data_IF_103936943401
#
_entry.id   IF_103936943401
#
_cell.length_a   1.000
_cell.length_b   1.000
_cell.length_c   1.000
_cell.angle_alpha   90.00
_cell.angle_beta   90.00
_cell.angle_gamma   90.00
#
_symmetry.space_group_name_H-M   'P 1'
#
loop_
_entity.id
_entity.type
_entity.pdbx_description
1 polymer ?
#
# COMPACT_ATOMS: atom_id res chain seq x y z
N UNK A 1 -23.40 -41.44 15.84
CA UNK A 1 -24.57 -40.14 15.38
C UNK A 1 -23.70 -38.74 15.20
N UNK A 2 -23.69 -38.20 14.81
CA UNK A 2 -22.62 -37.43 14.80
C UNK A 2 -23.96 -35.70 15.37
N UNK A 3 -23.04 -35.19 16.48
CA UNK A 3 -23.85 -34.57 17.13
C UNK A 3 -23.92 -33.20 16.82
N UNK A 4 -25.39 -32.95 16.61
CA UNK A 4 -26.40 -31.94 16.85
C UNK A 4 -26.13 -30.07 16.58
N UNK A 5 -24.60 -29.56 15.78
CA UNK A 5 -24.31 -28.33 15.36
C UNK A 5 -23.61 -28.24 13.98
N UNK A 6 -24.41 -27.63 12.83
CA UNK A 6 -23.55 -27.52 11.70
C UNK A 6 -22.03 -26.96 12.10
N UNK A 7 -21.00 -27.70 11.82
CA UNK A 7 -19.46 -26.84 11.78
C UNK A 7 -19.59 -25.97 10.39
N UNK A 8 -19.14 -24.91 10.41
CA UNK A 8 -18.74 -23.64 9.70
C UNK A 8 -17.33 -23.90 9.21
N UNK A 9 -16.46 -24.21 7.83
CA UNK A 9 -15.58 -24.29 7.51
C UNK A 9 -15.18 -23.23 6.74
N UNK A 10 -13.97 -22.15 7.08
CA UNK A 10 -13.89 -20.68 6.21
C UNK A 10 -13.30 -21.68 4.81
N UNK A 11 -13.79 -20.99 3.99
CA UNK A 11 -13.74 -20.85 2.60
C UNK A 11 -12.60 -19.82 2.12
N UNK A 12 -12.26 -19.58 1.24
CA UNK A 12 -11.23 -18.28 0.42
C UNK A 12 -11.59 -17.17 1.35
N UNK A 13 -9.95 -16.49 1.43
CA UNK A 13 -9.80 -15.25 2.03
C UNK A 13 -9.52 -14.16 1.17
N UNK A 14 -10.27 -12.53 0.97
CA UNK A 14 -9.88 -11.93 0.08
C UNK A 14 -9.22 -10.86 1.43
N UNK A 15 -7.95 -9.89 0.85
CA UNK A 15 -7.74 -9.26 1.37
C UNK A 15 -7.87 -7.77 0.62
N UNK A 16 -8.70 -6.91 1.54
CA UNK A 16 -9.04 -5.72 1.16
C UNK A 16 -7.92 -4.50 0.90
N UNK A 17 -8.11 -3.38 -0.13
CA UNK A 17 -7.12 -2.60 -0.55
C UNK A 17 -6.33 -1.75 0.56
N UNK A 18 -5.50 -1.27 0.57
CA UNK A 18 -5.10 -0.09 1.16
C UNK A 18 -5.39 1.18 0.86
N UNK A 19 -5.55 2.25 1.56
CA UNK A 19 -5.63 3.55 1.24
C UNK A 19 -5.06 4.55 1.71
N UNK A 20 -4.55 5.33 1.13
CA UNK A 20 -3.92 6.28 2.12
C UNK A 20 -3.89 7.57 1.13
N UNK A 21 -3.64 8.68 2.04
CA UNK A 21 -3.85 10.21 1.78
C UNK A 21 -2.33 11.00 1.97
N UNK A 22 -1.54 11.16 0.99
CA UNK A 22 -0.23 11.66 0.80
C UNK A 22 -0.65 13.55 0.69
N UNK A 23 0.23 14.19 1.78
CA UNK A 23 0.34 15.35 0.92
C UNK A 23 1.36 15.99 -0.07
N UNK A 24 1.15 16.74 -0.78
CA UNK A 24 2.01 16.98 -2.24
C UNK A 24 2.98 18.16 -1.90
N UNK A 25 3.85 18.19 -1.62
CA UNK A 25 5.18 19.50 -1.56
C UNK A 25 4.99 20.03 -2.82
N UNK A 26 5.48 21.44 -2.65
CA UNK A 26 5.48 22.04 -4.16
C UNK A 26 6.11 21.88 -4.93
N UNK A 27 7.00 20.90 -4.91
CA UNK A 27 7.76 20.32 -6.17
C UNK A 27 7.29 19.58 -7.23
N UNK A 28 6.59 18.91 -6.49
CA UNK A 28 5.15 17.74 -6.76
C UNK A 28 5.37 16.49 -7.12
N UNK A 29 7.20 16.46 -6.80
CA UNK A 29 7.96 14.45 -7.18
C UNK A 29 6.77 14.03 -6.27
N UNK A 30 6.11 13.77 -5.19
CA UNK A 30 5.24 12.68 -4.75
C UNK A 30 4.79 11.86 -5.95
N UNK A 31 3.47 12.50 -6.37
CA UNK A 31 2.31 12.73 -7.21
C UNK A 31 3.29 12.24 -8.66
N UNK A 32 3.88 12.81 -9.21
CA UNK A 32 4.61 12.97 -10.33
C UNK A 32 5.42 11.12 -10.29
N UNK A 33 6.25 10.94 -9.28
CA UNK A 33 6.77 9.88 -8.94
C UNK A 33 5.71 8.38 -9.34
N UNK A 34 4.32 8.60 -8.22
CA UNK A 34 3.79 7.32 -8.69
C UNK A 34 2.98 7.39 -9.87
N UNK A 35 2.37 8.81 -10.67
CA UNK A 35 2.12 8.41 -12.24
C UNK A 35 3.37 7.99 -12.41
N UNK A 36 4.76 8.05 -12.95
CA UNK A 36 5.94 7.33 -13.34
C UNK A 36 5.88 5.98 -13.29
N UNK A 37 5.55 5.41 -11.99
CA UNK A 37 5.13 4.15 -11.84
C UNK A 37 4.14 3.39 -12.60
N UNK A 38 3.00 4.16 -12.25
CA UNK A 38 2.29 3.29 -13.03
C UNK A 38 1.76 3.77 -14.48
N UNK A 39 2.29 4.39 -15.39
CA UNK A 39 3.18 4.75 -16.57
C UNK A 39 3.99 3.57 -17.03
N UNK A 40 5.18 3.20 -16.23
CA UNK A 40 5.98 1.80 -16.17
C UNK A 40 5.21 0.67 -16.34
N UNK A 41 4.20 0.42 -15.39
CA UNK A 41 3.76 -0.73 -15.53
C UNK A 41 2.46 -0.68 -16.66
N UNK A 42 2.08 -0.05 -17.37
CA UNK A 42 1.41 0.32 -18.09
C UNK A 42 1.27 1.78 -18.96
N UNK A 43 2.12 1.99 -20.03
CA UNK A 43 2.04 3.43 -20.28
C UNK A 43 0.66 4.00 -20.68
N UNK A 44 0.81 5.41 -20.25
CA UNK A 44 -1.29 5.89 -20.65
C UNK A 44 -1.42 6.11 -21.59
N UNK A 45 -0.49 6.28 -22.79
CA UNK A 45 -0.98 6.65 -24.03
C UNK A 45 -0.26 5.31 -25.08
N UNK A 46 0.49 4.75 -24.83
CA UNK A 46 0.92 3.42 -25.42
C UNK A 46 0.54 2.02 -25.04
N UNK A 47 -0.68 2.04 -23.93
CA UNK A 47 -1.19 0.66 -23.31
C UNK A 47 0.65 -0.48 -23.87
N UNK A 48 1.67 0.06 -23.17
CA UNK A 48 2.39 -1.15 -23.23
C UNK A 48 3.46 -0.83 -21.82
N UNK A 49 3.64 -2.15 -21.33
CA UNK A 49 4.54 -2.03 -20.05
C UNK A 49 6.27 -1.52 -20.83
N UNK A 50 6.69 -0.71 -19.88
CA UNK A 50 7.94 -0.10 -20.31
C UNK A 50 8.69 -1.40 -19.16
N UNK A 51 8.43 -2.06 -18.58
CA UNK A 51 9.23 -2.95 -17.77
C UNK A 51 9.14 -4.38 -18.14
N UNK A 52 9.16 -4.51 -19.25
CA UNK A 52 9.47 -5.78 -19.83
C UNK A 52 10.72 -6.59 -20.46
N UNK A 53 11.34 -5.24 -20.18
CA UNK A 53 12.90 -6.04 -20.27
C UNK A 53 13.46 -6.26 -18.68
N UNK A 54 12.86 -6.00 -18.18
CA UNK A 54 13.59 -5.78 -16.64
C UNK A 54 13.62 -7.57 -16.26
N UNK A 55 14.89 -7.56 -15.41
CA UNK A 55 15.41 -9.31 -15.12
C UNK A 55 14.57 -9.76 -13.71
N UNK A 56 14.15 -8.95 -13.10
CA UNK A 56 13.13 -8.98 -11.95
C UNK A 56 12.12 -10.17 -12.05
N UNK A 57 11.62 -10.88 -11.25
CA UNK A 57 10.83 -11.89 -11.14
C UNK A 57 9.44 -11.25 -11.52
N UNK A 58 8.30 -12.28 -12.26
CA UNK A 58 7.04 -11.39 -12.48
C UNK A 58 6.16 -10.53 -12.07
N UNK A 59 6.05 -10.70 -11.06
CA UNK A 59 5.49 -9.96 -9.93
C UNK A 59 6.48 -8.73 -9.48
N UNK A 60 7.86 -8.91 -8.63
CA UNK A 60 8.93 -7.75 -8.26
C UNK A 60 9.12 -6.72 -9.81
N UNK A 61 9.00 -6.85 -11.08
CA UNK A 61 8.94 -5.87 -12.04
C UNK A 61 7.97 -4.59 -11.51
N UNK A 62 6.92 -5.13 -10.76
CA UNK A 62 5.43 -4.17 -10.95
C UNK A 62 5.43 -4.31 -10.22
N UNK A 63 5.77 -4.83 -8.50
CA UNK A 63 5.38 -4.55 -7.73
C UNK A 63 6.91 -4.01 -6.27
N UNK A 64 6.17 -3.53 -5.31
CA UNK A 64 7.48 -3.27 -4.58
C UNK A 64 6.76 -3.81 -3.13
N UNK A 65 7.39 -3.92 -2.32
CA UNK A 65 6.91 -4.33 -0.21
C UNK A 65 6.67 -3.03 0.45
N UNK A 66 5.38 -2.83 0.87
CA UNK A 66 5.38 -1.94 1.71
C UNK A 66 4.92 -2.41 2.89
N UNK A 67 5.86 -0.90 3.84
CA UNK A 67 5.94 -1.40 5.44
C UNK A 67 5.37 -0.36 6.03
N UNK A 68 3.91 -0.43 6.53
CA UNK A 68 3.31 0.47 7.61
C UNK A 68 4.23 0.23 9.23
N UNK A 69 4.53 1.31 9.70
CA UNK A 69 5.36 1.15 11.35
C UNK A 69 4.38 2.26 12.22
N UNK A 70 3.99 0.92 13.63
CA UNK A 70 3.47 1.90 14.52
C UNK A 70 4.69 1.92 15.51
N UNK A 71 4.70 3.30 16.21
CA UNK A 71 5.50 3.40 17.09
C UNK A 71 4.96 4.00 18.52
N UNK A 72 6.06 3.83 19.48
CA UNK A 72 5.37 3.68 20.74
C UNK A 72 5.35 5.48 21.11
N UNK A 73 4.47 5.69 21.83
CA UNK A 73 4.60 7.16 22.79
C UNK A 73 5.35 7.53 23.24
N UNK A 74 5.68 8.66 22.51
CA UNK A 74 7.27 9.28 22.74
C UNK A 74 7.69 9.14 24.06
N UNK A 75 8.77 8.81 24.47
CA UNK A 75 9.70 8.45 25.98
C UNK A 75 9.60 7.16 26.38
N UNK A 76 8.89 6.27 25.47
CA UNK A 76 8.69 4.96 25.76
C UNK A 76 9.31 4.25 24.59
N UNK A 77 9.92 3.34 25.08
CA UNK A 77 11.11 2.19 24.30
C UNK A 77 10.89 0.96 24.55
N UNK A 78 10.67 0.25 23.50
CA UNK A 78 10.60 -0.99 23.36
C UNK A 78 12.16 -1.65 22.66
N UNK A 79 12.51 -3.09 23.10
CA UNK A 79 13.43 -3.32 22.49
C UNK A 79 13.65 -3.26 20.78
N UNK A 80 12.32 -3.43 19.99
CA UNK A 80 12.50 -3.16 18.63
C UNK A 80 12.27 -1.70 18.14
N UNK A 81 12.07 -0.86 19.05
CA UNK A 81 11.57 0.77 18.51
C UNK A 81 10.52 0.27 18.32
N UNK A 82 9.77 -0.35 17.61
CA UNK A 82 8.26 -0.35 17.05
C UNK A 82 7.27 -0.93 18.41
N UNK A 83 5.80 -0.43 17.94
CA UNK A 83 5.10 -1.77 18.53
C UNK A 83 4.70 -3.14 17.37
N UNK A 84 4.41 -2.20 16.41
CA UNK A 84 4.10 -3.09 15.05
C UNK A 84 4.71 -3.39 13.96
N UNK A 85 4.63 -3.60 12.90
CA UNK A 85 4.79 -3.48 11.95
C UNK A 85 4.09 -4.83 11.34
N UNK A 86 3.62 -3.98 9.46
CA UNK A 86 2.68 -4.23 8.53
C UNK A 86 3.43 -4.57 7.50
N UNK A 87 3.89 -5.79 6.40
CA UNK A 87 4.64 -5.81 5.89
C UNK A 87 3.62 -6.12 4.48
N UNK A 88 3.12 -5.21 3.61
CA UNK A 88 2.40 -5.57 2.16
C UNK A 88 3.37 -6.07 1.03
N UNK A 89 2.79 -7.59 0.79
CA UNK A 89 3.60 -7.64 -0.23
C UNK A 89 3.13 -8.30 -1.40
N UNK A 90 3.88 -7.78 -2.68
CA UNK A 90 3.87 -7.07 -4.15
C UNK A 90 2.64 -6.32 -3.91
N UNK A 91 2.95 -5.31 -3.68
CA UNK A 91 2.15 -3.50 -3.38
C UNK A 91 2.41 -2.76 -5.15
N UNK A 92 1.32 -2.45 -5.33
CA UNK A 92 1.34 -1.49 -6.24
C UNK A 92 0.31 -0.58 -6.40
N UNK A 93 0.22 0.70 -7.14
CA UNK A 93 -0.68 1.88 -7.04
C UNK A 93 -1.77 1.10 -8.09
N UNK A 94 -3.12 1.43 -7.40
CA UNK A 94 -4.14 0.88 -8.60
C UNK A 94 -4.56 2.44 -9.25
N UNK A 95 -4.72 3.12 -8.08
CA UNK A 95 -5.20 4.62 -8.71
C UNK A 95 -4.77 5.59 -7.49
N UNK A 96 -4.57 6.71 -8.46
CA UNK A 96 -4.53 8.39 -7.65
C UNK A 96 -5.34 8.95 -8.40
N UNK A 97 -6.13 9.44 -7.07
CA UNK A 97 -7.01 10.86 -6.72
C UNK A 97 -6.68 12.01 -7.70
N UNK A 98 -7.61 12.81 -7.98
CA UNK A 98 -7.38 13.98 -8.52
C UNK A 98 -6.93 14.92 -7.52
N UNK A 99 -6.09 15.96 -7.23
CA UNK A 99 -5.91 17.13 -6.27
C UNK A 99 -6.90 17.88 -6.66
N UNK A 100 -7.88 18.08 -5.46
CA UNK A 100 -8.87 19.18 -5.20
C UNK A 100 -8.25 20.53 -5.45
N UNK A 101 -8.27 21.41 -6.61
CA UNK A 101 -8.10 23.02 -6.80
C UNK A 101 -8.85 24.00 -6.01
N UNK A 102 -9.49 24.42 -4.98
CA UNK A 102 -9.90 25.49 -4.82
C UNK A 102 -9.24 26.62 -3.98
N UNK A 103 -9.67 27.72 -4.01
CA UNK A 103 -9.54 29.40 -4.13
C UNK A 103 -10.08 29.49 -2.43
N UNK A 104 -11.43 28.40 -2.00
CA UNK A 104 -11.87 28.82 -0.97
C UNK A 104 -11.75 28.46 0.62
N UNK A 105 -10.54 27.32 0.00
CA UNK A 105 -10.18 26.23 1.35
C UNK A 105 -8.72 26.94 1.41
N UNK A 106 -8.93 28.27 1.66
CA UNK A 106 -7.59 28.47 2.32
C UNK A 106 -6.32 27.98 3.20
N UNK A 107 -6.68 27.17 4.12
CA UNK A 107 -6.01 26.60 4.73
C UNK A 107 -5.82 25.29 4.83
N UNK A 108 -6.17 24.29 4.00
CA UNK A 108 -6.09 23.48 3.78
C UNK A 108 -4.69 23.06 2.87
N UNK A 109 -4.46 22.19 2.97
CA UNK A 109 -3.02 21.58 2.13
C UNK A 109 -3.45 21.02 0.92
N UNK A 110 -2.68 20.83 -0.25
CA UNK A 110 -2.72 20.46 -1.13
C UNK A 110 -2.61 18.42 -1.01
N UNK A 111 -3.47 17.87 -1.61
CA UNK A 111 -3.48 16.32 -1.03
C UNK A 111 -4.43 15.44 -1.96
N UNK A 112 -4.05 14.49 -1.97
CA UNK A 112 -4.43 13.09 -3.18
C UNK A 112 -4.05 11.79 -2.05
N UNK A 113 -5.44 11.17 -2.65
CA UNK A 113 -5.86 9.92 -2.46
C UNK A 113 -4.76 8.46 -3.21
N UNK A 114 -4.25 7.88 -2.71
CA UNK A 114 -3.43 6.43 -3.56
C UNK A 114 -4.75 5.13 -3.10
N UNK A 115 -4.69 4.60 -3.56
CA UNK A 115 -5.52 3.31 -3.47
C UNK A 115 -4.64 2.29 -4.07
N UNK A 116 -4.08 1.33 -2.94
CA UNK A 116 -3.31 0.35 -3.28
C UNK A 116 -4.15 -1.49 -3.52
N UNK A 117 -3.43 -2.10 -4.52
CA UNK A 117 -3.54 -2.81 -4.22
C UNK A 117 -1.70 -4.05 -4.01
N UNK A 118 -2.33 -5.25 -3.42
CA UNK A 118 -1.28 -5.92 -2.66
C UNK A 118 -1.64 -7.58 -2.85
N UNK A 119 -0.48 -8.57 -2.72
CA UNK A 119 -1.02 -10.11 -2.54
C UNK A 119 -1.87 -10.56 -1.13
N UNK A 120 -0.69 -9.98 -0.39
CA UNK A 120 -1.10 -10.50 1.06
C UNK A 120 -0.31 -9.35 2.21
N UNK A 121 -0.35 -9.72 3.61
CA UNK A 121 0.12 -8.86 4.37
C UNK A 121 0.85 -9.62 5.20
N UNK A 122 2.05 -9.68 6.27
CA UNK A 122 2.22 -10.14 7.36
C UNK A 122 2.58 -8.76 8.16
N UNK A 123 2.11 -9.26 9.64
CA UNK A 123 1.93 -8.09 10.77
C UNK A 123 3.18 -8.99 11.77
N UNK A 124 3.98 -8.38 12.00
CA UNK A 124 5.23 -8.28 13.58
C UNK A 124 4.72 -7.68 14.70
N UNK A 125 4.84 -8.25 15.81
CA UNK A 125 4.41 -7.77 16.65
C UNK A 125 5.27 -8.05 17.36
N UNK A 126 6.32 -7.15 18.43
CA UNK A 126 7.46 -7.98 19.20
C UNK A 126 8.14 -8.91 18.47
N UNK A 127 7.97 -9.93 19.07
CA UNK A 127 8.40 -11.33 18.45
C UNK A 127 7.72 -12.21 17.63
N UNK A 128 6.33 -12.15 17.74
CA UNK A 128 5.12 -12.76 17.03
C UNK A 128 5.11 -12.39 15.51
N UNK A 129 5.20 -13.10 14.36
CA UNK A 129 4.76 -13.27 13.05
C UNK A 129 3.24 -13.59 13.19
N UNK A 130 2.32 -12.55 12.01
CA UNK A 130 1.05 -13.72 11.78
C UNK A 130 1.15 -13.36 10.08
N UNK A 131 1.25 -14.42 8.88
CA UNK A 131 1.24 -14.37 7.88
C UNK A 131 -0.16 -15.36 7.18
#
# INVERSE_FOLDING_TARGET
>A
MYYGRTVKIPGDIVFGDLTTTIYQTEDGTERFNLESWMDQINGHVSNKSSLETSTANFMGKYSATGTLKQYPKSGVTTAAGTLSTVEFVDLWPQSVTEIALSYDTASDLEQFDVTWSYNHYEVKIGTTSYT
#
